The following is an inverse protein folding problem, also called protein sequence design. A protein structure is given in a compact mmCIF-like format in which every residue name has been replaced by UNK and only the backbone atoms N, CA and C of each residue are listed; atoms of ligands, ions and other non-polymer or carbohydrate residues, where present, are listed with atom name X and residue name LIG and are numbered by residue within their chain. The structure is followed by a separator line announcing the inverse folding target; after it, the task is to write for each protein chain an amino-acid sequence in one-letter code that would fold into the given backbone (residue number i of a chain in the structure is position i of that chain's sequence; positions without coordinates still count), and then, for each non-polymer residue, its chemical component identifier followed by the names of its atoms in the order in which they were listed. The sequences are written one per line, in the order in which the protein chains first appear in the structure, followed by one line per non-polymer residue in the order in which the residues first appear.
data_IF_897881138943
#
_entry.id   IF_897881138943
#
_cell.length_a   1.000
_cell.length_b   1.000
_cell.length_c   1.000
_cell.angle_alpha   90.00
_cell.angle_beta   90.00
_cell.angle_gamma   90.00
#
_symmetry.space_group_name_H-M   'P 1'
#
loop_
_entity.id
_entity.type
_entity.pdbx_description
1 polymer ?
#
# COMPACT_ATOMS: atom_id res chain seq x y z
N UNK A 1 -12.45 17.94 -8.98
CA UNK A 1 -12.40 16.75 -8.02
C UNK A 1 -10.48 16.70 -8.24
N UNK A 2 -10.55 17.30 -6.68
CA UNK A 2 -8.60 17.29 -6.22
C UNK A 2 -8.30 16.06 -6.57
N UNK A 3 -7.63 15.61 -7.85
CA UNK A 3 -6.75 14.34 -7.45
C UNK A 3 -5.52 14.60 -5.89
N UNK A 4 -6.21 14.24 -5.03
CA UNK A 4 -5.48 14.84 -3.59
C UNK A 4 -4.14 14.24 -4.05
N UNK A 5 -2.82 15.50 -4.01
CA UNK A 5 -1.68 14.99 -4.07
C UNK A 5 -1.19 13.96 -3.14
N UNK A 6 -0.77 12.68 -3.50
CA UNK A 6 -0.50 11.64 -2.12
C UNK A 6 0.83 12.55 -1.73
N UNK A 7 0.79 11.92 -0.38
CA UNK A 7 2.54 12.75 0.35
C UNK A 7 2.71 11.85 1.04
N UNK A 8 4.25 11.70 1.68
CA UNK A 8 4.66 10.30 2.81
C UNK A 8 4.16 10.92 3.84
N UNK A 9 3.61 9.85 4.65
CA UNK A 9 2.63 9.75 5.76
C UNK A 9 1.91 9.55 5.72
N UNK A 10 1.02 9.80 4.21
CA UNK A 10 -0.25 8.78 4.27
C UNK A 10 0.07 7.36 4.01
N UNK A 11 -1.59 6.81 4.64
CA UNK A 11 -2.00 5.68 4.53
C UNK A 11 -2.43 5.43 3.51
N UNK A 12 -2.68 4.81 3.02
CA UNK A 12 -2.53 4.50 0.98
C UNK A 12 -3.04 3.25 0.75
N UNK A 13 -4.44 2.23 0.74
CA UNK A 13 -4.28 0.90 0.03
C UNK A 13 -4.30 0.77 -1.62
N UNK A 14 -3.82 -0.68 -1.67
CA UNK A 14 -3.38 -0.84 -3.09
C UNK A 14 -4.55 -2.01 -3.51
N UNK A 15 -4.75 -1.89 -4.13
CA UNK A 15 -5.98 -3.75 -4.64
C UNK A 15 -4.92 -4.47 -5.40
N UNK A 16 -4.87 -5.26 -4.84
CA UNK A 16 -4.21 -6.54 -5.85
C UNK A 16 -4.89 -7.89 -5.66
N UNK A 17 -4.44 -8.57 -6.71
CA UNK A 17 -5.28 -9.82 -6.80
C UNK A 17 -4.19 -10.90 -6.16
N UNK A 18 -5.36 -11.81 -5.28
CA UNK A 18 -4.72 -12.95 -4.97
C UNK A 18 -4.38 -14.08 -5.94
N UNK A 19 -3.76 -14.73 -6.14
CA UNK A 19 -3.03 -15.61 -6.86
C UNK A 19 -2.90 -17.11 -6.68
N UNK A 20 -2.86 -17.15 -5.80
CA UNK A 20 -2.54 -18.80 -4.49
C UNK A 20 -1.78 -18.80 -3.44
N UNK A 21 -2.25 -19.35 -2.47
CA UNK A 21 -1.39 -19.39 -1.27
C UNK A 21 0.08 -20.06 -1.81
N UNK A 22 0.88 -19.21 -1.21
CA UNK A 22 2.49 -20.33 -1.21
C UNK A 22 2.77 -21.32 0.28
N UNK A 23 2.74 -20.44 1.22
CA UNK A 23 3.01 -21.49 2.64
C UNK A 23 1.30 -21.25 3.63
N UNK A 24 1.53 -21.50 4.63
CA UNK A 24 0.66 -21.44 5.30
C UNK A 24 0.26 -19.51 6.36
N UNK A 25 1.55 -19.09 6.00
CA UNK A 25 1.27 -17.87 6.30
C UNK A 25 1.85 -16.43 5.29
N UNK A 26 1.83 -16.90 4.09
CA UNK A 26 2.03 -16.45 2.48
C UNK A 26 1.29 -16.36 1.19
N UNK A 27 0.75 -15.34 0.82
CA UNK A 27 0.14 -15.86 -0.21
C UNK A 27 0.85 -14.63 -1.33
N UNK A 28 0.92 -15.37 -2.54
CA UNK A 28 1.10 -14.61 -4.01
C UNK A 28 0.15 -13.90 -4.43
N UNK A 29 0.46 -12.91 -4.75
CA UNK A 29 -0.71 -11.90 -4.88
C UNK A 29 0.26 -11.11 -6.25
N UNK A 30 -0.95 -10.52 -7.07
CA UNK A 30 -0.92 -9.95 -8.34
C UNK A 30 -0.74 -8.58 -7.75
N UNK A 31 0.32 -7.42 -8.13
CA UNK A 31 0.33 -5.72 -8.14
C UNK A 31 -0.17 -5.74 -9.06
N UNK A 32 -1.01 -4.09 -9.50
CA UNK A 32 -0.87 -3.91 -10.57
C UNK A 32 0.64 -3.02 -10.70
N UNK A 33 1.04 -2.89 -11.99
CA UNK A 33 2.78 -2.58 -12.29
C UNK A 33 3.39 -3.20 -11.71
N UNK A 34 3.58 -4.23 -11.34
CA UNK A 34 4.06 -5.50 -11.35
C UNK A 34 4.27 -6.22 -12.24
N UNK A 35 5.51 -7.38 -13.10
CA UNK A 35 5.13 -8.01 -14.09
C UNK A 35 5.61 -9.40 -13.44
N UNK A 36 5.75 -9.42 -11.96
CA UNK A 36 6.17 -10.61 -11.36
C UNK A 36 5.40 -10.62 -10.00
N UNK A 37 4.17 -11.99 -9.79
CA UNK A 37 3.89 -12.30 -8.53
C UNK A 37 4.83 -11.72 -7.28
N UNK A 38 4.20 -11.33 -6.29
CA UNK A 38 4.61 -10.78 -4.99
C UNK A 38 4.06 -11.51 -4.29
N UNK A 39 5.07 -11.99 -2.69
CA UNK A 39 4.60 -12.40 -1.70
C UNK A 39 4.43 -11.53 -0.41
N UNK A 40 3.24 -11.68 0.18
CA UNK A 40 2.66 -11.08 1.11
C UNK A 40 2.67 -12.28 2.81
N UNK A 41 2.52 -11.91 3.68
CA UNK A 41 2.23 -12.68 4.74
C UNK A 41 0.72 -12.58 5.17
N UNK A 42 0.01 -12.97 4.61
CA UNK A 42 -1.49 -13.14 5.02
C UNK A 42 -1.87 -14.12 5.60
N UNK A 43 -2.44 -14.46 6.68
CA UNK A 43 -2.67 -16.08 7.43
C UNK A 43 -4.36 -16.04 7.22
N UNK A 44 -5.07 -15.32 6.43
CA UNK A 44 -6.24 -15.33 6.24
C UNK A 44 -6.66 -16.71 5.56
N UNK A 45 -7.45 -17.80 6.74
CA UNK A 45 -7.50 -19.52 6.44
C UNK A 45 -7.95 -19.54 4.55
N UNK A 46 -9.22 -18.72 4.60
CA UNK A 46 -9.72 -18.86 3.24
C UNK A 46 -9.80 -17.91 2.23
N UNK A 47 -8.34 -18.08 1.05
CA UNK A 47 -8.10 -17.34 0.28
C UNK A 47 -8.85 -17.86 -0.67
N UNK A 48 -9.24 -17.18 -2.01
CA UNK A 48 -9.75 -17.61 -3.27
C UNK A 48 -8.51 -17.17 -4.30
N UNK A 49 -8.23 -17.93 -5.31
CA UNK A 49 -7.36 -17.25 -6.43
C UNK A 49 -8.56 -16.20 -7.40
N UNK A 50 -8.37 -14.97 -8.25
CA UNK A 50 -9.06 -13.92 -8.36
C UNK A 50 -9.44 -13.24 -7.44
N UNK A 51 -9.37 -13.51 -5.92
CA UNK A 51 -10.07 -12.67 -4.93
C UNK A 51 -8.95 -11.36 -4.97
N UNK A 52 -9.79 -9.88 -4.69
CA UNK A 52 -8.87 -9.27 -4.71
C UNK A 52 -8.89 -8.78 -3.26
N UNK A 53 -7.79 -8.62 -2.35
CA UNK A 53 -7.38 -7.91 -1.78
C UNK A 53 -6.84 -6.84 -1.62
N UNK A 54 -6.89 -5.70 -0.73
CA UNK A 54 -6.77 -4.68 -0.07
C UNK A 54 -5.09 -4.59 0.91
N UNK A 55 -3.88 -3.76 0.05
CA UNK A 55 -2.63 -3.66 0.89
C UNK A 55 -2.64 -2.27 1.69
N UNK A 56 -2.71 -2.39 2.83
CA UNK A 56 -2.83 -1.40 3.67
C UNK A 56 -1.27 -0.61 3.96
N UNK A 57 -0.81 0.55 3.66
CA UNK A 57 0.74 0.81 4.33
C UNK A 57 0.69 2.50 4.23
N UNK A 58 1.98 2.69 4.62
CA UNK A 58 2.59 4.06 5.11
C UNK A 58 3.20 4.54 3.61
N UNK A 59 2.89 5.50 3.23
CA UNK A 59 3.16 5.99 2.15
C UNK A 59 5.41 6.56 2.57
N UNK A 60 5.94 5.71 2.11
CA UNK A 60 7.61 6.25 2.58
C UNK A 60 7.88 7.08 1.46
N UNK A 61 8.05 7.46 0.24
CA UNK A 61 8.50 7.67 -0.62
C UNK A 61 7.49 8.23 -1.83
N UNK A 62 7.67 9.31 -2.47
CA UNK A 62 6.38 9.71 -3.88
C UNK A 62 7.51 10.21 -4.67
N UNK A 63 7.28 9.54 -5.68
CA UNK A 63 8.03 10.26 -7.12
C UNK A 63 7.10 10.46 -8.10
N UNK A 64 7.25 11.18 -9.11
CA UNK A 64 6.56 11.61 -10.49
C UNK A 64 5.50 10.62 -10.21
N UNK A 65 6.04 9.53 -11.09
CA UNK A 65 4.42 8.61 -11.26
C UNK A 65 4.83 7.45 -10.27
N UNK A 66 5.73 7.12 -9.25
CA UNK A 66 5.60 6.12 -8.44
C UNK A 66 5.61 6.60 -7.06
N UNK A 67 5.13 5.71 -5.89
CA UNK A 67 4.62 6.01 -4.66
C UNK A 67 5.67 4.85 -4.04
N UNK A 68 6.04 4.81 -3.58
CA UNK A 68 6.97 3.64 -2.18
C UNK A 68 5.76 3.16 -0.91
N UNK A 69 5.51 1.96 -0.59
CA UNK A 69 4.53 2.48 0.37
C UNK A 69 5.19 1.20 1.22
N UNK A 70 4.92 1.19 2.37
CA UNK A 70 5.76 0.76 3.51
C UNK A 70 5.02 0.17 4.38
N UNK A 71 4.61 -0.83 5.69
CA UNK A 71 4.23 -1.49 6.11
C UNK A 71 5.47 -2.95 6.63
N UNK A 72 4.33 -3.56 7.23
CA UNK A 72 5.26 -5.03 7.48
C UNK A 72 4.69 -6.13 6.01
N UNK A 73 5.95 -5.73 5.97
CA UNK A 73 6.30 -6.93 4.56
C UNK A 73 6.06 -6.46 3.14
N UNK A 74 5.67 -5.04 2.96
CA UNK A 74 4.80 -4.21 1.92
C UNK A 74 6.41 -4.09 0.85
N UNK A 75 7.03 -2.70 1.97
CA UNK A 75 8.21 -2.57 0.58
C UNK A 75 7.76 -2.01 -0.89
N UNK A 76 6.69 -1.90 -0.94
CA UNK A 76 6.48 -1.98 -2.58
C UNK A 76 6.38 -0.48 -3.30
N UNK A 77 6.82 -0.71 -4.48
CA UNK A 77 6.84 0.47 -5.40
C UNK A 77 5.49 0.82 -6.79
N UNK A 78 4.66 1.09 -6.48
CA UNK A 78 3.61 0.65 -7.51
C UNK A 78 3.19 2.09 -7.86
N UNK A 79 2.38 2.10 -9.13
CA UNK A 79 2.14 3.74 -10.14
C UNK A 79 1.12 4.29 -9.05
N UNK A 80 1.68 5.71 -9.18
CA UNK A 80 0.06 6.58 -8.26
C UNK A 80 -1.35 6.39 -8.76
N UNK A 81 -1.79 6.34 -9.83
CA UNK A 81 -2.90 5.24 -10.16
C UNK A 81 -2.98 4.16 -9.38
N UNK A 82 -2.70 3.55 -9.47
CA UNK A 82 -2.88 2.34 -8.63
C UNK A 82 -3.03 1.74 -7.16
N UNK A 83 -2.71 3.33 -6.46
CA UNK A 83 -3.02 3.53 -5.23
C UNK A 83 -4.24 4.03 -4.66
N UNK A 84 -4.88 4.44 -3.59
CA UNK A 84 -5.85 4.86 -3.23
C UNK A 84 -6.15 5.29 -1.90
N UNK A 85 -5.78 6.77 -1.82
CA UNK A 85 -5.95 7.28 -0.28
C UNK A 85 -6.94 6.86 0.72
N UNK A 86 -6.38 6.70 1.92
CA UNK A 86 -7.14 6.07 2.75
C UNK A 86 -7.09 7.20 4.14
N UNK A 87 -5.75 7.24 4.95
CA UNK A 87 -6.17 8.19 5.55
C UNK A 87 -4.81 9.50 5.31
N UNK A 88 -5.01 10.95 5.02
CA UNK A 88 -4.25 11.59 4.58
C UNK A 88 -3.55 11.92 5.92
N UNK A 89 -2.10 12.09 5.94
CA UNK A 89 -1.16 13.12 7.26
C UNK A 89 -1.28 14.10 7.47
N UNK A 90 -1.37 14.31 8.54
CA UNK A 90 -2.00 15.67 9.14
C UNK A 90 -0.41 15.83 10.09
N UNK A 91 0.38 16.64 9.76
CA UNK A 91 1.53 17.56 10.74
C UNK A 91 0.62 17.75 12.18
N UNK A 92 1.66 17.47 13.22
CA UNK A 92 1.06 17.96 14.28
C UNK A 92 1.53 19.21 14.14
N UNK A 93 0.89 20.42 14.51
CA UNK A 93 0.14 21.60 14.98
C UNK A 93 1.44 22.14 15.87
N UNK A 94 2.19 22.42 15.14
CA UNK A 94 3.48 23.28 16.21
C UNK A 94 3.13 24.44 17.26
N UNK A 95 3.10 24.13 18.61
CA UNK A 95 2.70 25.39 19.46
C UNK A 95 4.29 25.39 19.74
N UNK A 96 4.33 26.90 19.11
CA UNK A 96 5.24 27.69 19.31
C UNK A 96 5.58 28.08 20.95
N UNK A 97 6.33 27.97 21.37
CA UNK A 97 6.94 28.25 22.74
C UNK A 97 7.26 29.97 22.60
N UNK A 98 6.03 30.52 23.43
CA UNK A 98 5.61 32.15 23.74
C UNK A 98 7.33 31.81 24.85
N UNK A 99 8.02 32.70 24.16
CA UNK A 99 9.28 33.95 24.65
C UNK A 99 8.39 34.97 25.65
#
# INVERSE_FOLDING_TARGET
MAKDSIKVGDTVAITATIRKRVTEDRVSVLIPSYHQPHSIVDTTPNISSGQKIELIGEVLRVDDDTVTVGGKDLGITVKRSAVRLVTSHVAPKRRSKAT
#
